data_IF_711361557622
#
_entry.id   IF_711361557622
#
_cell.length_a   1.000
_cell.length_b   1.000
_cell.length_c   1.000
_cell.angle_alpha   90.00
_cell.angle_beta   90.00
_cell.angle_gamma   90.00
#
_symmetry.space_group_name_H-M   'P 1'
#
loop_
_entity.id
_entity.type
_entity.pdbx_description
1 polymer ?
#
# COMPACT_ATOMS: atom_id res chain seq x y z
N UNK A 1 56.12 0.12 35.85
CA UNK A 1 54.68 0.37 35.28
C UNK A 1 54.21 0.15 34.18
N UNK A 2 53.69 -0.70 33.72
CA UNK A 2 53.42 -1.50 32.53
C UNK A 2 51.92 -0.41 32.00
N UNK A 3 51.65 0.01 31.25
CA UNK A 3 50.37 0.33 30.72
C UNK A 3 50.03 -0.08 29.70
N UNK A 4 48.98 -1.16 30.14
CA UNK A 4 47.75 -1.40 29.29
C UNK A 4 46.67 -0.73 28.70
N UNK A 5 47.08 -0.38 27.55
CA UNK A 5 46.26 0.56 26.47
C UNK A 5 45.31 -0.64 26.29
N UNK A 6 44.03 -0.69 26.47
CA UNK A 6 42.68 -1.65 25.94
C UNK A 6 42.89 -1.14 24.50
N UNK A 7 43.16 -1.62 23.50
CA UNK A 7 42.39 -1.05 22.13
C UNK A 7 40.89 -0.96 21.87
N UNK A 8 40.50 -0.15 22.32
CA UNK A 8 39.36 0.81 22.26
C UNK A 8 39.07 0.36 20.66
N UNK A 9 38.75 -0.76 19.93
CA UNK A 9 38.01 -0.93 18.67
C UNK A 9 36.87 -0.26 19.11
N UNK A 10 36.36 1.26 18.26
CA UNK A 10 35.70 1.39 18.03
C UNK A 10 34.18 1.11 17.49
N UNK A 11 33.50 0.17 18.20
CA UNK A 11 32.80 -0.58 17.83
C UNK A 11 31.25 0.96 17.01
N UNK A 12 31.86 1.06 16.00
CA UNK A 12 30.69 1.66 14.69
C UNK A 12 29.82 1.01 14.51
N UNK A 13 28.63 0.28 15.48
CA UNK A 13 27.96 -0.06 15.19
C UNK A 13 26.88 0.47 14.22
N UNK A 14 26.98 0.56 12.53
CA UNK A 14 26.31 0.97 11.88
C UNK A 14 25.00 0.72 12.10
N UNK A 15 23.89 1.05 12.47
CA UNK A 15 22.80 1.02 12.90
C UNK A 15 22.43 1.09 11.56
N UNK A 16 22.32 0.01 11.01
CA UNK A 16 21.35 0.17 9.55
C UNK A 16 19.58 0.45 10.00
N UNK A 17 19.51 1.48 9.88
CA UNK A 17 17.88 1.84 10.23
C UNK A 17 17.63 1.13 9.26
N UNK A 18 16.67 0.47 9.32
CA UNK A 18 15.87 -0.31 7.84
C UNK A 18 14.67 0.72 7.51
N UNK A 19 14.45 1.24 6.99
CA UNK A 19 13.67 2.37 6.86
C UNK A 19 12.45 1.85 6.25
N UNK A 20 11.81 1.36 6.89
CA UNK A 20 10.58 0.46 6.29
C UNK A 20 9.66 1.69 6.21
N UNK A 21 8.82 1.92 5.27
CA UNK A 21 7.67 2.57 5.16
C UNK A 21 6.48 2.26 5.86
N UNK A 22 5.84 2.64 6.87
CA UNK A 22 4.30 2.21 7.29
C UNK A 22 3.09 2.20 6.56
N UNK A 23 2.57 1.32 6.09
CA UNK A 23 1.56 1.08 5.33
C UNK A 23 0.98 2.42 5.00
N UNK A 24 0.35 3.37 4.04
CA UNK A 24 -0.49 4.63 4.56
C UNK A 24 -1.60 4.21 4.68
N UNK A 25 -2.14 2.84 3.92
CA UNK A 25 -3.94 2.81 3.71
C UNK A 25 -4.17 1.52 4.41
N UNK A 26 -3.41 1.53 5.76
CA UNK A 26 -4.04 0.34 6.82
C UNK A 26 -5.51 1.14 7.55
N UNK A 27 -5.89 0.05 7.47
CA UNK A 27 -7.34 -0.35 7.41
C UNK A 27 -8.07 0.31 6.90
N UNK A 28 -7.66 0.90 5.39
CA UNK A 28 -8.27 1.17 3.93
C UNK A 28 -9.02 0.48 3.43
N UNK A 29 -9.91 0.57 2.45
CA UNK A 29 -10.56 -0.92 1.55
C UNK A 29 -9.18 -0.96 0.47
N UNK A 30 -9.07 -2.42 -0.17
CA UNK A 30 -8.50 -2.70 -0.88
C UNK A 30 -9.08 -3.12 -2.02
N UNK A 31 -9.42 -1.96 -3.24
CA UNK A 31 -10.53 -2.67 -4.21
C UNK A 31 -9.96 -2.39 -5.75
N UNK A 32 -8.67 -1.62 -5.43
CA UNK A 32 -8.17 -1.17 -6.83
C UNK A 32 -7.62 -2.36 -7.31
N UNK A 33 -6.83 -2.27 -8.45
CA UNK A 33 -6.07 -3.36 -9.89
C UNK A 33 -4.84 -3.32 -9.51
N UNK A 34 -3.80 -4.01 -9.55
CA UNK A 34 -2.47 -4.34 -10.07
C UNK A 34 -2.16 -3.78 -11.24
N UNK A 35 -1.63 -2.42 -11.87
CA UNK A 35 -1.08 -2.29 -12.70
C UNK A 35 -0.05 -2.89 -13.65
N UNK A 36 0.37 -3.91 -12.96
CA UNK A 36 1.14 -5.04 -13.27
C UNK A 36 0.77 -6.01 -14.11
N UNK A 37 1.20 -6.20 -15.36
CA UNK A 37 -0.03 -8.04 -15.72
C UNK A 37 0.76 -9.23 -15.20
N UNK A 38 0.05 -9.85 -15.20
CA UNK A 38 -0.21 -11.39 -15.16
C UNK A 38 0.11 -12.05 -13.50
N UNK A 39 1.11 -12.53 -13.19
CA UNK A 39 1.40 -13.08 -12.04
C UNK A 39 2.21 -12.09 -11.13
N UNK A 40 2.92 -11.29 -12.32
CA UNK A 40 4.24 -10.16 -11.67
C UNK A 40 4.27 -9.67 -10.12
N UNK A 41 3.11 -9.18 -9.58
CA UNK A 41 2.56 -8.96 -8.66
C UNK A 41 2.87 -9.54 -7.13
N UNK A 42 1.97 -10.93 -7.51
CA UNK A 42 2.35 -12.05 -6.83
C UNK A 42 3.57 -12.55 -6.75
N UNK A 43 4.58 -12.82 -7.58
CA UNK A 43 5.90 -13.51 -7.27
C UNK A 43 6.68 -12.73 -7.02
N UNK A 44 6.53 -11.10 -7.02
CA UNK A 44 7.70 -10.34 -6.42
C UNK A 44 7.45 -9.71 -4.94
N UNK A 45 5.87 -9.61 -4.85
CA UNK A 45 5.68 -9.62 -3.94
C UNK A 45 4.40 -10.42 -3.18
N UNK A 46 5.26 -11.80 -2.76
CA UNK A 46 3.81 -13.17 -2.27
C UNK A 46 3.07 -12.45 -1.03
N UNK A 47 2.28 -13.26 -0.81
CA UNK A 47 1.19 -12.74 0.44
C UNK A 47 0.88 -13.74 1.22
N UNK A 48 0.72 -12.99 2.61
CA UNK A 48 0.66 -14.44 3.86
C UNK A 48 -0.87 -13.90 4.05
N UNK A 49 -1.95 -14.69 3.25
CA UNK A 49 -3.18 -14.19 3.62
C UNK A 49 -3.03 -12.54 3.59
N UNK A 50 -3.68 -12.11 4.82
CA UNK A 50 -4.38 -10.35 4.43
C UNK A 50 -3.25 -9.27 4.95
N UNK A 51 -1.73 -9.96 5.09
CA UNK A 51 -0.84 -9.02 5.40
C UNK A 51 -0.04 -9.16 4.12
N UNK A 52 0.51 -7.58 4.08
CA UNK A 52 1.16 -7.39 2.54
C UNK A 52 2.47 -7.70 2.87
N UNK A 53 3.73 -8.44 1.97
CA UNK A 53 4.88 -8.53 2.00
C UNK A 53 5.86 -7.45 2.44
N UNK A 54 6.54 -7.55 3.48
CA UNK A 54 7.28 -6.07 3.83
C UNK A 54 8.28 -5.70 2.85
N UNK A 55 8.25 -6.08 1.77
CA UNK A 55 8.84 -5.48 0.39
C UNK A 55 8.57 -4.34 -0.26
N UNK A 56 6.93 -4.57 -0.28
CA UNK A 56 5.65 -3.51 -0.52
C UNK A 56 6.42 -2.41 0.13
N UNK A 57 6.99 -2.14 1.56
CA UNK A 57 7.50 -0.81 1.55
C UNK A 57 8.74 -0.60 2.13
N UNK A 58 9.51 -1.39 1.42
CA UNK A 58 10.86 -1.28 0.94
C UNK A 58 11.19 0.01 0.46
N UNK A 59 11.73 0.69 -0.13
CA UNK A 59 11.90 1.93 -0.83
C UNK A 59 12.86 0.86 -1.99
N UNK A 60 13.67 0.28 -2.13
CA UNK A 60 14.40 -0.47 -2.91
C UNK A 60 13.24 -1.09 -4.07
N UNK A 61 12.11 -1.42 -3.41
CA UNK A 61 10.98 -2.10 -4.54
C UNK A 61 10.02 -1.00 -4.55
N UNK A 62 10.65 0.65 -4.31
CA UNK A 62 8.62 1.40 -4.23
C UNK A 62 8.23 1.42 -5.85
N UNK A 63 9.22 1.69 -6.89
CA UNK A 63 8.28 1.53 -8.81
C UNK A 63 7.66 0.53 -8.80
N UNK A 64 7.66 -0.46 -7.93
CA UNK A 64 7.37 -2.09 -8.18
C UNK A 64 6.43 -2.18 -7.27
N UNK A 65 6.31 -1.67 -6.00
CA UNK A 65 5.04 -1.63 -5.18
C UNK A 65 4.02 -0.58 -5.90
N UNK A 66 4.11 0.21 -6.88
CA UNK A 66 3.44 1.66 -7.14
C UNK A 66 2.47 0.76 -8.23
N UNK A 67 3.33 -0.46 -8.93
CA UNK A 67 2.51 -1.13 -9.97
C UNK A 67 1.75 -1.97 -9.48
N UNK A 68 2.07 -2.13 -8.39
CA UNK A 68 1.48 -3.68 -7.50
C UNK A 68 0.26 -3.56 -6.51
N UNK A 69 -0.32 -2.15 -6.33
CA UNK A 69 -1.14 -1.53 -5.68
C UNK A 69 -1.84 -2.67 -4.53
N UNK A 70 -2.81 -3.34 -5.24
CA UNK A 70 -4.05 -4.72 -4.76
C UNK A 70 -3.03 -5.19 -3.89
N UNK A 71 -2.19 -5.83 -4.68
CA UNK A 71 -1.17 -6.64 -3.66
C UNK A 71 -0.45 -6.00 -2.62
N UNK A 72 0.12 -4.81 -2.92
CA UNK A 72 0.52 -4.29 -1.57
C UNK A 72 -0.38 -3.56 -0.86
N UNK A 73 -1.64 -3.81 -0.71
CA UNK A 73 -2.76 -2.88 -0.08
C UNK A 73 -2.42 -1.28 -0.05
N UNK A 74 -1.98 -1.26 -0.96
CA UNK A 74 -1.68 0.44 -1.02
C UNK A 74 -2.44 1.22 -1.92
N UNK A 75 -4.05 0.51 -2.17
CA UNK A 75 -5.00 0.87 -3.07
C UNK A 75 -5.54 2.13 -2.70
N UNK A 76 -5.45 2.69 -1.59
CA UNK A 76 -6.06 4.23 -1.01
C UNK A 76 -5.01 5.60 -1.28
N UNK A 77 -3.37 4.84 -2.58
CA UNK A 77 -2.60 5.98 -3.00
C UNK A 77 -2.79 6.24 -4.49
N UNK A 78 -4.18 5.64 -5.07
CA UNK A 78 -4.88 5.81 -6.45
C UNK A 78 -5.63 7.04 -6.36
N UNK A 79 -5.23 7.72 -7.85
CA UNK A 79 -5.97 9.09 -7.38
C UNK A 79 -7.38 8.93 -7.05
N UNK A 80 -7.88 9.47 -5.79
CA UNK A 80 -8.83 9.48 -5.16
C UNK A 80 -10.13 10.46 -6.25
N UNK A 81 -10.35 9.96 -7.40
CA UNK A 81 -11.33 10.70 -7.78
C UNK A 81 -12.70 9.86 -8.02
N UNK A 82 -14.32 10.23 -8.64
CA UNK A 82 -15.24 10.05 -9.19
C UNK A 82 -15.01 9.84 -10.89
N UNK A 83 -15.68 8.68 -11.15
CA UNK A 83 -15.01 8.41 -12.28
C UNK A 83 -16.55 8.05 -13.28
N UNK A 84 -17.36 7.82 -12.62
CA UNK A 84 -19.12 8.29 -13.18
C UNK A 84 -19.71 9.56 -13.06
N UNK A 85 -19.95 10.29 -14.27
CA UNK A 85 -20.31 11.72 -13.95
C UNK A 85 -21.88 11.87 -13.29
N UNK A 86 -22.08 10.75 -12.74
CA UNK A 86 -23.65 10.55 -12.16
C UNK A 86 -23.04 10.73 -10.54
N UNK A 87 -21.85 10.75 -10.63
CA UNK A 87 -22.03 10.24 -9.02
C UNK A 87 -22.11 12.19 -7.67
N UNK A 88 -22.22 12.89 -8.78
CA UNK A 88 -22.81 13.90 -7.95
C UNK A 88 -24.05 14.28 -8.38
N UNK A 89 -25.21 13.29 -8.63
CA UNK A 89 -26.54 13.64 -8.62
C UNK A 89 -26.90 12.32 -8.03
N UNK A 90 -25.94 11.63 -8.23
CA UNK A 90 -26.54 10.34 -7.06
C UNK A 90 -26.57 10.63 -5.87
N UNK A 91 -27.78 10.48 -4.60
CA UNK A 91 -27.67 10.55 -3.79
C UNK A 91 -26.46 9.09 -2.48
N UNK A 92 -26.34 9.83 -1.04
CA UNK A 92 -25.70 8.97 -0.44
C UNK A 92 -25.90 7.69 -0.37
N UNK A 93 -27.56 7.33 -1.26
CA UNK A 93 -28.11 5.81 -1.36
C UNK A 93 -27.08 5.07 -1.98
N UNK A 94 -26.45 5.77 -3.01
CA UNK A 94 -25.39 4.52 -3.91
C UNK A 94 -24.35 3.90 -3.02
N UNK A 95 -23.87 4.48 -2.52
CA UNK A 95 -22.88 4.34 -1.77
C UNK A 95 -23.40 3.35 -0.35
N UNK A 96 -24.17 3.17 -0.03
CA UNK A 96 -24.76 2.41 0.93
C UNK A 96 -26.01 0.97 0.36
N UNK A 97 -26.50 1.36 -0.65
CA UNK A 97 -27.66 0.42 -1.22
C UNK A 97 -26.18 -0.82 -1.87
N UNK A 98 -27.04 -1.76 -1.17
CA UNK A 98 -26.57 -3.42 -0.79
C UNK A 98 -26.52 -4.25 -2.61
N UNK A 99 -27.03 -3.47 -3.28
CA UNK A 99 -27.56 -3.77 -4.59
C UNK A 99 -26.07 -3.67 -5.42
N UNK A 100 -25.65 -2.40 -5.13
CA UNK A 100 -23.63 -2.18 -6.11
C UNK A 100 -22.64 -2.69 -4.51
N UNK A 101 -21.79 -3.75 -5.45
CA UNK A 101 -20.83 -4.03 -4.35
C UNK A 101 -19.72 -2.89 -4.54
N UNK A 102 -18.63 -3.55 -3.48
CA UNK A 102 -17.69 -2.15 -3.43
C UNK A 102 -17.12 -2.00 -4.25
N UNK A 103 -16.65 -3.09 -5.25
CA UNK A 103 -15.79 -2.56 -6.29
C UNK A 103 -16.76 -1.78 -7.47
N UNK A 104 -17.81 -2.16 -7.56
CA UNK A 104 -18.41 -1.15 -8.58
C UNK A 104 -18.65 0.12 -8.00
N UNK A 105 -18.57 0.30 -6.60
CA UNK A 105 -18.72 1.88 -5.72
C UNK A 105 -17.41 2.64 -5.89
N UNK A 106 -16.06 1.42 -6.16
CA UNK A 106 -14.89 1.71 -6.29
C UNK A 106 -14.48 2.39 -7.50
N UNK A 107 -15.13 2.04 -8.28
CA UNK A 107 -14.78 1.99 -10.07
C UNK A 107 -15.58 3.23 -10.46
N UNK A 108 -16.67 3.21 -10.06
CA UNK A 108 -17.87 4.28 -10.52
C UNK A 108 -17.84 5.86 -9.48
N UNK A 109 -17.18 5.68 -8.09
CA UNK A 109 -17.64 6.68 -7.28
C UNK A 109 -16.96 6.70 -5.69
N UNK A 110 -15.77 6.02 -5.91
CA UNK A 110 -14.58 5.74 -4.26
C UNK A 110 -14.18 7.23 -4.26
N UNK A 111 -14.40 8.36 -4.31
CA UNK A 111 -14.03 9.47 -3.46
C UNK A 111 -15.75 10.00 -3.15
N UNK A 112 -16.79 9.80 -3.30
CA UNK A 112 -18.12 10.18 -2.91
C UNK A 112 -17.95 8.82 -1.61
N UNK A 113 -18.01 8.02 -2.26
CA UNK A 113 -17.99 7.16 -1.03
C UNK A 113 -16.85 6.77 -0.23
N UNK A 114 -15.94 7.68 0.24
CA UNK A 114 -14.77 7.34 0.81
C UNK A 114 -13.60 6.16 0.39
N UNK A 115 -14.09 5.53 0.01
CA UNK A 115 -13.28 3.80 -0.49
C UNK A 115 -11.93 4.48 -0.18
N UNK A 116 -11.88 5.46 -0.98
CA UNK A 116 -10.06 6.12 -0.94
C UNK A 116 -10.31 7.06 0.05
#
# INVERSE_FOLDING_TARGET
EMLLIPLLISFLSIIILDAQIINPCDGKPNLCKDQAPGTICADLFPLTGDTPNDKCFDIAYAGSADLCHKTCRICCIEPCVDVNPRCSVWTDGFCTNPFYSDEQRWEDCRKKCNLC
#
